data_IF_232341654341
#
_entry.id   IF_232341654341
#
_cell.length_a   1.000
_cell.length_b   1.000
_cell.length_c   1.000
_cell.angle_alpha   90.00
_cell.angle_beta   90.00
_cell.angle_gamma   90.00
#
_symmetry.space_group_name_H-M   'P 1'
#
loop_
_entity.id
_entity.type
_entity.pdbx_description
1 polymer ?
#
# COMPACT_ATOMS: atom_id res chain seq x y z
N UNK A 1 1.23 -24.41 -34.87
CA UNK A 1 0.83 -24.05 -33.83
C UNK A 1 2.11 -24.39 -32.41
N UNK A 2 2.75 -23.28 -32.06
CA UNK A 2 4.18 -23.22 -31.72
C UNK A 2 3.79 -23.67 -30.34
N UNK A 3 5.22 -24.63 -29.95
CA UNK A 3 5.49 -25.29 -28.84
C UNK A 3 5.67 -23.99 -27.72
N UNK A 4 5.73 -23.00 -28.20
CA UNK A 4 6.02 -21.46 -27.28
C UNK A 4 4.88 -21.06 -26.93
N UNK A 5 3.34 -21.33 -27.06
CA UNK A 5 2.56 -21.25 -26.70
C UNK A 5 1.95 -22.21 -25.11
N UNK A 6 2.82 -23.67 -24.91
CA UNK A 6 2.26 -24.15 -23.96
C UNK A 6 3.55 -23.85 -22.94
N UNK A 7 4.80 -23.75 -23.63
CA UNK A 7 5.86 -23.41 -22.69
C UNK A 7 5.70 -21.63 -21.60
N UNK A 8 5.17 -21.19 -22.61
CA UNK A 8 5.08 -19.86 -21.38
C UNK A 8 4.26 -20.18 -20.32
N UNK A 9 2.66 -20.87 -20.18
CA UNK A 9 2.23 -20.70 -19.18
C UNK A 9 2.74 -21.87 -18.28
N UNK A 10 3.57 -22.51 -18.53
CA UNK A 10 4.72 -23.62 -17.25
C UNK A 10 5.81 -22.86 -17.03
N UNK A 11 6.75 -22.23 -17.37
CA UNK A 11 7.56 -20.94 -17.11
C UNK A 11 7.41 -20.10 -16.62
N UNK A 12 6.50 -19.36 -16.50
CA UNK A 12 6.44 -18.13 -16.30
C UNK A 12 5.87 -18.59 -14.73
N UNK A 13 5.02 -19.72 -13.82
CA UNK A 13 5.02 -19.65 -12.89
C UNK A 13 6.06 -20.76 -12.06
N UNK A 14 6.87 -20.87 -13.08
CA UNK A 14 7.92 -21.64 -12.19
C UNK A 14 8.95 -20.45 -11.89
N UNK A 15 9.41 -20.09 -12.63
CA UNK A 15 10.42 -18.67 -12.31
C UNK A 15 9.96 -18.02 -11.67
N UNK A 16 8.67 -17.73 -11.18
CA UNK A 16 7.88 -16.87 -10.45
C UNK A 16 8.20 -17.41 -8.87
N UNK A 17 7.82 -19.23 -8.65
CA UNK A 17 8.33 -19.81 -7.90
C UNK A 17 9.77 -19.77 -6.91
N UNK A 18 10.67 -19.91 -8.16
CA UNK A 18 11.90 -19.92 -7.58
C UNK A 18 12.72 -18.30 -7.07
N UNK A 19 11.63 -17.76 -7.54
CA UNK A 19 12.54 -16.01 -7.67
C UNK A 19 11.96 -15.98 -6.14
N UNK A 20 10.53 -16.32 -5.43
CA UNK A 20 10.09 -16.25 -4.27
C UNK A 20 10.90 -16.86 -3.46
N UNK A 21 10.92 -18.47 -3.72
CA UNK A 21 11.79 -19.28 -2.92
C UNK A 21 13.45 -19.08 -2.59
N UNK A 22 13.85 -18.42 -4.23
CA UNK A 22 15.18 -17.74 -3.86
C UNK A 22 15.62 -16.25 -3.19
N UNK A 23 14.02 -15.52 -2.62
CA UNK A 23 14.62 -14.46 -1.72
C UNK A 23 14.17 -14.76 -0.66
N UNK A 24 13.16 -15.68 -0.02
CA UNK A 24 13.10 -16.40 1.48
C UNK A 24 13.78 -17.38 1.88
N UNK A 25 14.74 -18.32 0.60
CA UNK A 25 15.90 -19.35 1.46
C UNK A 25 17.37 -18.16 1.70
N UNK A 26 17.61 -17.03 1.01
CA UNK A 26 18.26 -15.84 1.08
C UNK A 26 18.41 -15.11 2.22
N UNK A 27 17.28 -15.07 2.74
CA UNK A 27 16.45 -14.35 3.85
C UNK A 27 16.83 -15.25 5.18
N UNK A 28 16.37 -16.56 4.90
CA UNK A 28 16.86 -17.20 5.96
C UNK A 28 18.13 -17.66 6.32
N UNK A 29 19.03 -17.75 5.00
CA UNK A 29 20.48 -17.42 5.43
C UNK A 29 21.22 -16.19 6.71
N UNK A 30 20.87 -15.59 6.05
CA UNK A 30 21.33 -14.08 6.44
C UNK A 30 20.80 -14.04 7.98
N UNK A 31 19.55 -14.54 8.05
CA UNK A 31 19.59 -14.74 9.76
C UNK A 31 19.89 -15.73 10.39
N UNK A 32 20.49 -16.74 10.25
CA UNK A 32 21.21 -17.86 10.75
C UNK A 32 22.88 -16.93 10.28
N UNK A 33 23.18 -16.75 9.50
CA UNK A 33 24.81 -15.68 9.63
C UNK A 33 24.59 -14.83 10.44
N UNK A 34 23.45 -14.29 10.86
CA UNK A 34 23.47 -13.20 12.31
C UNK A 34 23.54 -13.68 13.40
N UNK A 35 22.70 -15.21 13.28
CA UNK A 35 22.85 -15.55 15.00
C UNK A 35 24.48 -16.58 15.38
N UNK A 36 25.41 -16.75 14.20
CA UNK A 36 26.63 -17.01 14.39
C UNK A 36 27.43 -16.21 14.78
N UNK A 37 26.68 -15.10 14.50
CA UNK A 37 28.13 -13.73 14.73
C UNK A 37 27.46 -13.20 15.91
N UNK A 38 26.65 -13.77 16.68
CA UNK A 38 26.35 -13.32 18.23
C UNK A 38 25.54 -12.07 17.96
N UNK A 39 24.53 -11.70 16.78
CA UNK A 39 23.68 -10.60 16.42
C UNK A 39 22.46 -11.22 16.73
N UNK A 40 21.52 -10.60 17.48
CA UNK A 40 20.13 -10.60 17.52
C UNK A 40 19.14 -10.67 16.26
N UNK A 41 19.01 -11.56 15.46
CA UNK A 41 18.35 -11.28 14.18
C UNK A 41 17.03 -10.43 14.86
N UNK A 42 16.30 -10.32 16.18
CA UNK A 42 15.64 -9.99 16.42
C UNK A 42 15.03 -8.30 16.17
N UNK A 43 16.45 -7.91 16.58
CA UNK A 43 16.52 -6.03 16.23
C UNK A 43 16.20 -5.68 14.82
N UNK A 44 16.62 -6.37 14.16
CA UNK A 44 15.49 -5.97 12.86
C UNK A 44 14.35 -6.60 12.79
N UNK A 45 13.64 -6.87 13.50
CA UNK A 45 12.22 -6.89 13.41
C UNK A 45 11.91 -5.70 12.81
N UNK A 46 11.21 -5.06 12.65
CA UNK A 46 10.06 -3.95 11.88
C UNK A 46 9.08 -4.03 13.35
N UNK A 47 9.31 -3.65 13.97
CA UNK A 47 8.12 -3.27 14.93
C UNK A 47 7.06 -3.20 14.67
N UNK A 48 6.31 -4.04 14.38
CA UNK A 48 4.96 -3.70 13.89
C UNK A 48 4.69 -2.49 14.13
N UNK A 49 4.42 -1.68 13.20
CA UNK A 49 4.34 0.15 13.09
C UNK A 49 2.99 0.42 13.30
N UNK A 50 2.31 0.31 14.21
CA UNK A 50 0.61 0.55 14.08
C UNK A 50 0.44 1.96 13.31
N UNK A 51 1.72 2.78 12.71
CA UNK A 51 1.76 3.78 11.48
C UNK A 51 1.23 3.08 10.49
N UNK A 52 1.61 2.14 9.98
CA UNK A 52 1.25 1.46 8.95
C UNK A 52 -0.16 1.44 8.37
N UNK A 53 -0.43 0.74 9.42
CA UNK A 53 -2.15 0.62 9.34
C UNK A 53 -2.69 1.83 9.18
N UNK A 54 -2.43 2.79 10.07
CA UNK A 54 -2.87 4.36 9.91
C UNK A 54 -2.94 5.40 8.40
N UNK A 55 -1.82 4.88 7.70
CA UNK A 55 -1.78 4.92 6.41
C UNK A 55 -2.44 4.65 5.72
N UNK A 56 -3.06 3.77 5.57
CA UNK A 56 -3.77 2.72 4.59
C UNK A 56 -5.38 3.29 5.01
N UNK A 57 -5.78 2.89 6.16
CA UNK A 57 -6.76 3.50 6.63
C UNK A 57 -7.61 5.07 6.52
N UNK A 58 -6.43 5.77 6.17
CA UNK A 58 -7.00 7.40 6.27
C UNK A 58 -6.64 7.28 4.40
N UNK A 59 -6.27 6.73 4.03
CA UNK A 59 -6.34 6.40 2.62
C UNK A 59 -7.64 6.40 2.03
N UNK A 60 -8.13 4.93 2.54
CA UNK A 60 -9.50 4.51 2.22
C UNK A 60 -10.59 5.29 2.74
N UNK A 61 -10.19 5.86 4.28
CA UNK A 61 -11.54 6.82 4.65
C UNK A 61 -11.16 8.10 3.50
N UNK A 62 -10.43 8.59 3.40
CA UNK A 62 -10.19 9.32 2.22
C UNK A 62 -10.66 9.40 0.74
N UNK A 63 -10.64 8.10 0.10
CA UNK A 63 -10.85 7.73 -1.23
C UNK A 63 -12.26 7.44 -1.08
N UNK A 64 -12.78 6.93 0.23
CA UNK A 64 -14.31 6.64 0.33
C UNK A 64 -14.66 7.72 0.65
N UNK A 65 -14.91 8.75 1.28
CA UNK A 65 -15.46 10.32 1.21
C UNK A 65 -15.51 11.06 -0.08
N UNK A 66 -14.39 10.41 -0.75
CA UNK A 66 -14.40 11.62 -1.93
C UNK A 66 -15.33 10.48 -3.46
N UNK A 67 -15.52 9.17 -3.25
CA UNK A 67 -16.54 8.49 -4.14
C UNK A 67 -17.49 8.96 -3.47
N UNK A 68 -17.91 9.44 -2.54
CA UNK A 68 -19.35 9.30 -1.92
C UNK A 68 -19.66 11.00 -2.47
N UNK A 69 -18.85 11.49 -2.41
CA UNK A 69 -19.48 12.96 -2.75
C UNK A 69 -19.32 12.93 -3.86
N UNK A 70 -18.17 12.42 -4.82
CA UNK A 70 -18.47 12.38 -6.06
C UNK A 70 -19.70 11.94 -6.71
N UNK A 71 -20.26 10.63 -6.11
CA UNK A 71 -21.38 10.09 -6.42
C UNK A 71 -22.67 11.42 -6.03
N UNK A 72 -22.53 12.38 -5.06
CA UNK A 72 -23.52 13.39 -4.60
C UNK A 72 -23.80 13.93 -5.83
N UNK A 73 -22.42 14.65 -5.87
CA UNK A 73 -22.07 15.79 -6.99
C UNK A 73 -23.09 15.25 -8.54
N UNK A 74 -22.76 13.88 -8.78
CA UNK A 74 -22.93 13.75 -10.16
C UNK A 74 -24.94 13.34 -10.20
N UNK A 75 -25.66 13.12 -8.86
CA UNK A 75 -26.85 12.57 -9.13
C UNK A 75 -27.79 14.19 -8.72
N UNK A 76 -27.07 15.11 -8.03
CA UNK A 76 -27.53 16.62 -7.68
C UNK A 76 -27.63 17.52 -8.69
N UNK A 77 -26.31 17.62 -9.15
CA UNK A 77 -25.75 19.00 -10.08
C UNK A 77 -25.53 18.32 -12.07
N UNK A 78 -25.58 16.84 -12.09
CA UNK A 78 -25.49 16.32 -13.64
C UNK A 78 -26.38 15.40 -14.11
N UNK A 79 -27.93 16.07 -13.48
CA UNK A 79 -29.15 15.12 -13.53
C UNK A 79 -29.41 15.49 -15.70
N UNK A 80 -28.90 16.16 -16.06
CA UNK A 80 -29.22 16.45 -17.75
C UNK A 80 -28.42 16.33 -18.64
N UNK A 81 -27.20 15.67 -18.60
CA UNK A 81 -25.94 15.31 -19.01
C UNK A 81 -25.72 14.10 -19.21
N UNK A 82 -25.90 12.72 -20.13
CA UNK A 82 -26.27 11.56 -20.31
C UNK A 82 -24.47 11.04 -20.87
N UNK A 83 -23.66 12.05 -20.22
CA UNK A 83 -22.35 11.47 -20.71
C UNK A 83 -21.60 11.52 -19.32
N UNK A 84 -21.04 9.92 -19.10
CA UNK A 84 -20.00 9.85 -17.79
C UNK A 84 -19.22 10.29 -17.51
N UNK A 85 -19.39 11.39 -16.67
CA UNK A 85 -18.39 12.20 -15.76
C UNK A 85 -17.38 11.30 -15.00
N UNK A 86 -16.93 10.17 -15.54
CA UNK A 86 -15.73 9.40 -14.99
C UNK A 86 -14.58 10.16 -14.63
N UNK A 87 -14.42 11.45 -15.10
CA UNK A 87 -13.48 12.10 -14.58
C UNK A 87 -14.09 13.05 -13.47
N UNK A 88 -14.71 12.89 -12.71
CA UNK A 88 -15.31 13.69 -11.72
C UNK A 88 -15.12 12.29 -10.40
N UNK A 89 -15.25 11.78 -11.06
CA UNK A 89 -15.13 10.12 -10.12
C UNK A 89 -13.10 10.38 -9.84
N UNK A 90 -12.43 10.00 -10.67
CA UNK A 90 -11.35 10.41 -10.73
C UNK A 90 -10.87 11.37 -10.13
N UNK A 91 -11.28 12.31 -10.19
CA UNK A 91 -10.61 13.34 -9.74
C UNK A 91 -11.21 13.76 -8.16
N UNK A 92 -11.94 13.25 -7.83
CA UNK A 92 -12.46 13.40 -6.26
C UNK A 92 -12.24 12.23 -5.49
N UNK A 93 -11.99 11.21 -6.27
CA UNK A 93 -10.94 10.14 -5.42
C UNK A 93 -9.57 10.61 -5.01
N UNK A 94 -9.05 10.86 -5.93
CA UNK A 94 -7.80 11.55 -6.45
C UNK A 94 -7.58 12.99 -5.06
N UNK A 95 -7.96 13.46 -5.14
CA UNK A 95 -8.17 14.63 -4.22
C UNK A 95 -8.61 14.40 -3.13
N UNK A 96 -9.35 13.86 -2.58
CA UNK A 96 -9.76 13.31 -1.39
C UNK A 96 -8.85 11.94 -0.69
N UNK A 97 -8.34 11.27 -1.90
CA UNK A 97 -7.23 10.30 -1.11
C UNK A 97 -6.18 10.85 -0.52
N UNK A 98 -5.82 11.83 -1.36
CA UNK A 98 -4.85 12.47 -1.49
C UNK A 98 -4.55 13.47 0.07
N UNK A 99 -5.68 13.89 0.06
CA UNK A 99 -5.61 14.66 1.44
C UNK A 99 -5.65 13.68 2.62
N UNK A 100 -6.33 12.58 2.37
CA UNK A 100 -6.16 11.99 3.53
C UNK A 100 -4.86 11.58 3.71
N UNK A 101 -4.15 11.30 3.22
CA UNK A 101 -2.47 10.56 2.77
C UNK A 101 -2.37 11.96 3.40
N UNK A 102 -1.96 13.35 3.50
CA UNK A 102 -1.43 14.14 4.16
C UNK A 102 -2.03 14.31 5.35
N UNK A 103 -3.08 14.52 5.81
CA UNK A 103 -3.37 14.40 6.77
C UNK A 103 -2.61 12.87 7.89
N UNK A 104 -2.49 12.00 7.37
CA UNK A 104 -1.89 10.94 8.02
C UNK A 104 -0.01 11.03 7.74
N UNK A 105 -0.13 11.81 7.41
CA UNK A 105 1.83 12.33 7.28
C UNK A 105 1.57 13.56 8.35
N UNK A 106 0.69 14.30 8.76
CA UNK A 106 0.51 15.21 9.87
C UNK A 106 0.83 14.49 11.22
N UNK A 107 -0.28 13.64 11.52
CA UNK A 107 -0.67 12.98 12.31
C UNK A 107 0.66 12.09 12.45
N UNK A 108 0.93 11.46 12.00
CA UNK A 108 2.56 10.34 11.84
C UNK A 108 3.86 11.54 12.50
N UNK A 109 3.96 12.46 12.01
CA UNK A 109 4.76 13.62 12.18
C UNK A 109 4.37 14.31 13.63
N UNK A 110 3.44 14.46 14.23
CA UNK A 110 3.20 14.97 15.63
C UNK A 110 3.17 13.79 16.65
N UNK A 111 3.08 12.61 16.15
CA UNK A 111 3.55 11.54 17.43
C UNK A 111 4.59 11.06 17.31
N UNK A 112 5.44 11.12 16.55
CA UNK A 112 7.43 11.10 16.14
C UNK A 112 7.85 12.11 17.52
N UNK A 113 7.20 13.56 17.29
CA UNK A 113 7.38 14.76 18.47
C UNK A 113 7.20 14.79 19.43
N UNK A 114 6.36 14.19 20.02
CA UNK A 114 5.39 13.77 21.35
C UNK A 114 6.41 13.04 22.01
N UNK A 115 6.80 11.69 21.54
CA UNK A 115 7.49 10.52 21.61
C UNK A 115 9.12 10.84 22.29
N UNK A 116 9.38 12.46 21.72
CA UNK A 116 10.84 12.80 22.09
C UNK A 116 11.23 14.00 22.95
N UNK A 117 9.59 13.87 23.60
CA UNK A 117 9.99 14.49 25.45
C UNK A 117 10.47 13.86 26.29
N UNK A 118 12.27 13.98 26.24
CA UNK A 118 12.32 13.80 28.11
C UNK A 118 11.87 14.00 28.68
N UNK A 119 10.91 13.47 29.69
CA UNK A 119 10.62 13.44 31.28
C UNK A 119 12.09 13.53 32.12
#
# INVERSE_FOLDING_TARGET
MDNAEILIPILVPLGLFALIFGIFYMRNRERMAMIERGMDPRMNRPKPAPWENLKWGLLLVGSGLGLFLAFLLDRNMYSSNSDENAAIYFALIGIFGGIGLIISYRIEKKELHDNYRPE
#
